data_IF_529678823981
#
_entry.id   IF_529678823981
#
_cell.length_a   1.000
_cell.length_b   1.000
_cell.length_c   1.000
_cell.angle_alpha   90.00
_cell.angle_beta   90.00
_cell.angle_gamma   90.00
#
_symmetry.space_group_name_H-M   'P 1'
#
loop_
_entity.id
_entity.type
_entity.pdbx_description
1 polymer ?
#
# COMPACT_ATOMS: atom_id res chain seq x y z
N UNK A 1 -38.19 -38.44 10.29
CA UNK A 1 -36.65 -37.67 10.84
C UNK A 1 -35.45 -37.19 10.06
N UNK A 2 -35.72 -35.95 9.68
CA UNK A 2 -34.28 -35.44 8.42
C UNK A 2 -33.73 -35.16 9.16
N UNK A 3 -31.84 -35.66 9.83
CA UNK A 3 -31.27 -34.96 10.04
C UNK A 3 -30.54 -34.13 9.55
N UNK A 4 -30.52 -32.96 9.72
CA UNK A 4 -29.79 -31.27 9.25
C UNK A 4 -28.71 -31.20 9.66
N UNK A 5 -27.88 -31.92 9.11
CA UNK A 5 -25.84 -31.94 9.42
C UNK A 5 -25.60 -30.81 8.66
N UNK A 6 -25.04 -30.26 9.80
CA UNK A 6 -24.58 -28.53 9.53
C UNK A 6 -23.27 -29.26 8.71
N UNK A 7 -22.57 -28.17 7.71
CA UNK A 7 -21.47 -28.86 7.08
C UNK A 7 -20.80 -28.58 8.39
N UNK A 8 -19.49 -29.41 9.08
CA UNK A 8 -18.61 -28.92 9.58
C UNK A 8 -17.38 -27.72 8.64
N UNK A 9 -17.33 -26.67 9.27
CA UNK A 9 -16.21 -26.07 8.61
C UNK A 9 -14.83 -27.09 8.76
N UNK A 10 -14.57 -27.41 7.53
CA UNK A 10 -13.29 -27.91 7.70
C UNK A 10 -12.49 -27.19 7.93
N UNK A 11 -11.02 -27.94 9.08
CA UNK A 11 -10.00 -26.94 9.37
C UNK A 11 -9.26 -26.83 7.94
N UNK A 12 -8.85 -25.46 8.65
CA UNK A 12 -7.85 -24.80 7.74
C UNK A 12 -6.53 -25.11 7.23
N UNK A 13 -6.08 -25.91 6.20
CA UNK A 13 -5.71 -26.54 5.69
C UNK A 13 -3.97 -25.47 5.91
N UNK A 14 -2.94 -25.64 6.19
CA UNK A 14 -1.46 -25.12 6.34
C UNK A 14 -1.68 -24.47 4.62
N UNK A 15 -1.61 -25.72 3.79
CA UNK A 15 -1.85 -25.63 2.46
C UNK A 15 -2.25 -24.27 1.92
N UNK A 16 -3.81 -24.09 2.25
CA UNK A 16 -4.61 -22.59 1.61
C UNK A 16 -4.32 -21.37 2.30
N UNK A 17 -3.31 -21.14 3.37
CA UNK A 17 -3.12 -20.12 3.52
C UNK A 17 -1.46 -20.13 3.17
N UNK A 18 -0.95 -21.05 2.77
CA UNK A 18 0.55 -20.53 2.18
C UNK A 18 0.30 -20.19 0.84
N UNK A 19 -0.22 -20.80 0.17
CA UNK A 19 -1.09 -20.23 -0.92
C UNK A 19 -1.54 -19.13 -1.13
N UNK A 20 -2.60 -18.73 -0.69
CA UNK A 20 -3.28 -17.17 -0.58
C UNK A 20 -1.78 -16.01 -0.49
N UNK A 21 -0.82 -16.45 0.45
CA UNK A 21 0.26 -15.45 0.95
C UNK A 21 1.35 -15.33 -0.32
N UNK A 22 1.57 -16.41 -0.81
CA UNK A 22 2.75 -16.53 -2.04
C UNK A 22 2.03 -15.89 -3.25
N UNK A 23 0.69 -16.07 -3.26
CA UNK A 23 -0.22 -15.16 -4.37
C UNK A 23 -0.10 -13.97 -4.40
N UNK A 24 -0.34 -13.30 -3.02
CA UNK A 24 -0.48 -11.89 -2.83
C UNK A 24 0.87 -11.51 -2.46
N UNK A 25 1.67 -11.72 -2.16
CA UNK A 25 2.91 -11.62 -2.16
C UNK A 25 3.76 -11.37 -3.85
N UNK A 26 2.99 -12.12 -4.76
CA UNK A 26 3.45 -12.21 -6.05
C UNK A 26 3.12 -11.10 -6.27
N UNK A 27 1.37 -10.47 -6.51
CA UNK A 27 0.77 -9.65 -7.18
C UNK A 27 1.50 -8.23 -6.42
N UNK A 28 2.04 -8.44 -5.39
CA UNK A 28 2.57 -7.31 -4.66
C UNK A 28 3.87 -7.11 -5.49
N UNK A 29 4.74 -8.62 -5.64
CA UNK A 29 5.93 -7.84 -6.11
C UNK A 29 6.00 -7.42 -7.75
N UNK A 30 4.98 -8.20 -8.30
CA UNK A 30 4.89 -7.56 -9.85
C UNK A 30 4.03 -6.03 -9.59
N UNK A 31 3.24 -5.73 -8.85
CA UNK A 31 2.71 -4.45 -9.31
C UNK A 31 3.79 -3.76 -8.65
N UNK A 32 4.74 -3.73 -7.75
CA UNK A 32 5.99 -2.95 -7.50
C UNK A 32 6.60 -2.95 -8.52
N UNK A 33 7.14 -3.78 -9.61
CA UNK A 33 7.79 -3.85 -10.32
C UNK A 33 7.45 -3.17 -11.18
N UNK A 34 5.60 -2.94 -12.08
CA UNK A 34 5.04 -1.88 -12.24
C UNK A 34 5.46 -0.67 -12.22
N UNK A 35 5.01 -0.79 -10.94
CA UNK A 35 5.19 0.91 -10.31
C UNK A 35 6.55 1.21 -10.60
N UNK A 36 7.31 0.56 -11.06
CA UNK A 36 9.22 1.48 -11.07
C UNK A 36 9.23 1.63 -12.77
N UNK A 37 8.55 0.44 -13.47
CA UNK A 37 8.54 0.88 -14.60
C UNK A 37 7.83 1.97 -14.70
N UNK A 38 6.19 2.02 -14.36
CA UNK A 38 5.73 3.11 -14.61
C UNK A 38 6.82 4.78 -13.67
N UNK A 39 7.26 4.94 -13.09
CA UNK A 39 8.16 5.66 -12.53
C UNK A 39 9.43 6.20 -13.68
N UNK A 40 9.70 5.13 -14.41
CA UNK A 40 10.42 5.19 -15.93
C UNK A 40 10.47 5.84 -16.43
N UNK A 41 9.10 5.37 -17.16
CA UNK A 41 8.58 5.87 -18.34
C UNK A 41 8.39 7.23 -17.82
N UNK A 42 7.58 7.58 -16.97
CA UNK A 42 6.86 8.68 -16.07
C UNK A 42 7.95 10.32 -16.29
N UNK A 43 9.09 9.82 -16.03
CA UNK A 43 10.37 10.67 -15.35
C UNK A 43 10.80 11.67 -16.36
N UNK A 44 10.16 11.60 -17.58
CA UNK A 44 10.49 12.81 -18.88
C UNK A 44 9.31 13.57 -19.20
N UNK A 45 7.86 13.04 -18.64
CA UNK A 45 6.58 13.86 -18.91
C UNK A 45 6.26 15.26 -17.89
N UNK A 46 5.65 16.22 -18.52
CA UNK A 46 5.41 17.25 -17.73
C UNK A 46 4.26 16.76 -16.89
N UNK A 47 4.79 17.87 -15.74
CA UNK A 47 3.66 17.90 -14.44
C UNK A 47 2.28 18.14 -15.08
N UNK A 48 1.39 18.27 -15.83
CA UNK A 48 -0.22 17.66 -16.19
C UNK A 48 -0.31 16.35 -16.36
N UNK A 49 0.70 15.76 -16.53
CA UNK A 49 0.58 14.21 -16.98
C UNK A 49 0.83 13.11 -15.63
N UNK A 50 0.85 13.85 -14.85
CA UNK A 50 1.37 13.34 -13.20
C UNK A 50 0.01 13.36 -12.56
N UNK A 51 -1.04 13.87 -12.70
CA UNK A 51 -2.65 14.62 -12.35
C UNK A 51 -3.06 13.56 -12.91
N UNK A 52 -3.23 13.10 -14.01
CA UNK A 52 -4.12 12.85 -15.16
C UNK A 52 -3.52 10.92 -14.64
N UNK A 53 -2.54 10.60 -14.11
CA UNK A 53 -1.98 9.62 -14.25
C UNK A 53 -2.28 9.18 -12.67
N UNK A 54 -1.99 10.19 -12.05
CA UNK A 54 -2.74 9.80 -10.13
C UNK A 54 -4.35 9.67 -10.17
N UNK A 55 -5.37 10.54 -10.67
CA UNK A 55 -6.77 10.15 -10.92
C UNK A 55 -6.97 9.25 -11.72
N UNK A 56 -5.93 8.85 -12.73
CA UNK A 56 -6.87 7.08 -13.41
C UNK A 56 -6.00 6.10 -12.37
N UNK A 57 -5.00 6.51 -11.62
CA UNK A 57 -4.94 5.26 -10.87
C UNK A 57 -5.93 5.01 -9.70
N UNK A 58 -6.12 6.01 -9.26
CA UNK A 58 -7.28 6.44 -8.30
C UNK A 58 -8.77 5.72 -8.62
N UNK A 59 -9.16 5.93 -10.15
CA UNK A 59 -10.03 5.01 -10.92
C UNK A 59 -9.75 3.59 -10.91
N UNK A 60 -8.57 3.26 -10.81
CA UNK A 60 -8.69 1.40 -11.09
C UNK A 60 -8.79 0.91 -9.78
N UNK A 61 -8.29 1.68 -8.68
CA UNK A 61 -8.22 1.01 -7.58
C UNK A 61 -10.03 1.40 -7.14
N UNK A 62 -11.12 2.13 -7.37
CA UNK A 62 -12.56 1.99 -7.16
C UNK A 62 -12.98 0.74 -8.57
N UNK A 63 -12.47 1.03 -9.53
CA UNK A 63 -12.87 -0.08 -10.70
C UNK A 63 -12.69 -1.43 -10.04
N UNK A 64 -11.39 -1.98 -9.31
CA UNK A 64 -11.00 -3.12 -8.74
C UNK A 64 -11.70 -3.85 -8.05
N UNK A 65 -12.78 -2.31 -6.68
CA UNK A 65 -13.61 -3.56 -5.64
C UNK A 65 -14.81 -3.26 -6.59
N UNK A 66 -15.08 -2.82 -7.86
CA UNK A 66 -16.31 -3.40 -8.31
C UNK A 66 -16.06 -4.54 -9.49
N UNK A 67 -14.75 -4.99 -9.34
CA UNK A 67 -14.37 -5.72 -10.69
C UNK A 67 -14.18 -7.12 -9.74
N UNK A 68 -13.96 -7.01 -8.41
CA UNK A 68 -13.65 -7.93 -7.59
C UNK A 68 -14.72 -9.32 -7.40
N UNK A 69 -16.08 -8.42 -7.34
CA UNK A 69 -16.81 -9.35 -7.21
C UNK A 69 -17.55 -10.34 -8.57
N UNK A 70 -17.09 -10.19 -9.97
CA UNK A 70 -16.87 -10.14 -11.31
C UNK A 70 -16.36 -11.06 -12.01
N UNK A 71 -14.83 -10.42 -11.96
CA UNK A 71 -13.91 -11.07 -12.61
C UNK A 71 -12.51 -10.83 -11.66
N UNK A 72 -11.76 -12.08 -11.31
CA UNK A 72 -10.37 -12.30 -10.69
C UNK A 72 -9.37 -11.81 -11.97
N UNK A 73 -9.52 -11.89 -12.87
CA UNK A 73 -8.63 -11.76 -14.07
C UNK A 73 -8.56 -10.09 -14.01
N UNK A 74 -10.16 -9.43 -14.28
CA UNK A 74 -10.17 -7.89 -14.25
C UNK A 74 -9.63 -7.37 -13.28
N UNK A 75 -9.56 -8.02 -12.32
CA UNK A 75 -9.30 -7.17 -10.86
C UNK A 75 -7.59 -7.39 -10.98
N UNK A 76 -6.77 -7.93 -11.51
CA UNK A 76 -5.52 -8.70 -11.28
C UNK A 76 -5.26 -7.58 -12.74
N UNK A 77 -5.94 -7.36 -13.62
CA UNK A 77 -5.34 -6.35 -14.99
C UNK A 77 -5.34 -4.69 -14.19
N UNK A 78 -6.39 -4.42 -13.65
CA UNK A 78 -6.55 -3.14 -12.79
C UNK A 78 -5.39 -2.90 -11.75
N UNK A 79 -5.61 -3.91 -10.41
CA UNK A 79 -3.98 -3.97 -9.95
C UNK A 79 -2.59 -3.55 -10.46
N UNK A 80 -2.35 -4.00 -11.60
CA UNK A 80 -1.27 -3.83 -12.73
C UNK A 80 -2.06 -2.39 -13.33
N UNK A 81 -2.36 -2.51 -13.64
CA UNK A 81 -2.70 -0.80 -14.35
C UNK A 81 -2.49 0.25 -13.31
N UNK A 82 -2.73 0.33 -12.08
CA UNK A 82 -2.85 0.60 -10.74
C UNK A 82 -1.09 0.76 -10.84
N UNK A 83 -0.52 -0.01 -9.93
CA UNK A 83 0.82 -0.08 -10.45
C UNK A 83 1.46 0.86 -11.29
N UNK A 84 1.09 0.97 -12.22
CA UNK A 84 2.00 1.27 -13.32
C UNK A 84 1.31 2.84 -13.48
N UNK A 85 0.04 3.23 -13.25
CA UNK A 85 -0.26 4.81 -13.41
C UNK A 85 0.10 5.34 -11.96
N UNK A 86 0.44 4.94 -11.02
CA UNK A 86 0.58 5.29 -9.88
C UNK A 86 2.25 5.81 -9.97
N UNK A 87 2.79 4.84 -10.63
CA UNK A 87 4.24 4.99 -10.82
C UNK A 87 4.58 6.18 -11.39
N UNK A 88 3.79 6.42 -13.23
CA UNK A 88 3.38 7.40 -13.44
C UNK A 88 3.62 8.95 -13.07
N UNK A 89 2.71 8.52 -12.11
CA UNK A 89 1.78 9.60 -11.60
C UNK A 89 3.20 10.12 -10.44
N UNK A 90 3.87 9.37 -9.62
CA UNK A 90 5.05 9.65 -8.54
C UNK A 90 6.65 9.56 -9.37
N UNK A 91 6.80 9.97 -10.64
CA UNK A 91 7.90 10.14 -11.39
C UNK A 91 8.27 11.40 -11.35
N UNK A 92 7.82 12.48 -11.47
CA UNK A 92 8.52 13.65 -10.81
C UNK A 92 9.33 13.99 -9.62
N UNK A 93 8.46 13.39 -8.67
CA UNK A 93 9.00 12.99 -7.66
C UNK A 93 10.14 12.65 -7.24
N UNK A 94 10.55 11.56 -7.60
CA UNK A 94 11.11 10.23 -7.91
C UNK A 94 12.32 10.52 -8.43
N UNK A 95 12.35 11.33 -9.63
CA UNK A 95 13.17 11.88 -10.61
C UNK A 95 13.99 13.08 -9.55
N UNK A 96 12.72 13.76 -9.21
CA UNK A 96 13.85 14.74 -7.91
C UNK A 96 14.78 14.67 -7.09
N UNK A 97 13.99 13.18 -6.23
CA UNK A 97 15.15 12.63 -5.15
C UNK A 97 16.38 11.93 -6.02
N UNK A 98 15.76 11.48 -6.97
CA UNK A 98 17.02 10.50 -7.89
C UNK A 98 18.64 11.72 -8.23
N UNK A 99 17.97 12.75 -8.88
CA UNK A 99 19.18 13.61 -8.94
C UNK A 99 20.11 14.70 -7.98
N UNK A 100 18.59 14.86 -6.78
CA UNK A 100 19.35 15.74 -5.70
C UNK A 100 19.82 14.69 -4.68
N UNK A 101 19.39 13.55 -4.37
CA UNK A 101 19.90 12.91 -3.57
C UNK A 101 19.52 11.33 -3.93
N UNK A 102 20.62 10.38 -4.34
CA UNK A 102 20.09 8.98 -4.90
C UNK A 102 20.49 8.52 -3.98
N UNK A 103 21.21 8.61 -2.65
CA UNK A 103 21.50 7.66 -1.36
C UNK A 103 20.04 7.59 -0.65
N UNK A 104 19.12 9.09 -0.33
CA UNK A 104 17.88 8.84 0.20
C UNK A 104 17.01 7.73 -0.61
N UNK A 105 16.93 8.01 -1.34
CA UNK A 105 16.24 7.03 -2.24
C UNK A 105 16.52 5.72 -1.99
N UNK A 106 17.79 4.94 -1.61
CA UNK A 106 18.51 3.83 -1.57
C UNK A 106 18.15 3.42 0.35
N UNK A 107 18.42 4.48 1.20
CA UNK A 107 17.76 4.13 2.30
C UNK A 107 16.51 4.25 2.63
N UNK A 108 15.62 4.92 1.69
CA UNK A 108 13.87 5.00 2.06
C UNK A 108 13.75 3.59 1.54
N UNK A 109 14.10 2.41 0.67
CA UNK A 109 14.01 1.70 -0.16
C UNK A 109 13.93 0.67 1.04
N UNK A 110 15.29 0.62 1.63
CA UNK A 110 15.70 -0.79 2.42
C UNK A 110 14.95 -0.57 3.69
N UNK A 111 14.62 0.77 4.28
CA UNK A 111 13.87 1.57 5.65
C UNK A 111 12.52 0.68 4.98
N UNK A 112 12.02 0.95 3.88
CA UNK A 112 10.71 0.72 3.65
C UNK A 112 10.50 -1.06 3.73
N UNK A 113 11.58 -1.59 3.18
CA UNK A 113 11.73 -3.42 3.42
C UNK A 113 12.04 -3.50 4.66
N UNK A 114 12.53 -3.03 5.47
CA UNK A 114 12.82 -3.91 7.00
C UNK A 114 11.37 -3.36 8.06
N UNK A 115 10.81 -1.84 7.51
CA UNK A 115 9.27 -1.80 8.12
C UNK A 115 7.87 -2.46 7.93
N UNK A 116 7.98 -2.72 6.47
CA UNK A 116 6.69 -3.67 6.12
C UNK A 116 7.45 -5.52 6.57
N UNK A 117 8.86 -5.66 6.65
CA UNK A 117 8.92 -6.60 7.01
C UNK A 117 8.83 -6.99 8.66
N UNK A 118 8.72 -5.93 9.14
CA UNK A 118 9.03 -5.94 10.76
C UNK A 118 7.15 -6.22 11.08
N UNK A 119 6.32 -5.01 10.69
CA UNK A 119 5.18 -4.57 11.24
C UNK A 119 4.07 -5.38 10.83
N UNK A 120 4.69 -6.45 9.27
CA UNK A 120 3.92 -7.40 8.56
C UNK A 120 4.22 -8.45 9.61
N UNK A 121 5.13 -8.65 9.76
CA UNK A 121 5.28 -10.17 10.72
C UNK A 121 4.91 -9.84 11.97
N UNK A 122 4.85 -8.91 12.71
CA UNK A 122 4.01 -8.84 14.24
C UNK A 122 2.60 -8.85 13.73
N UNK A 123 1.66 -8.03 13.00
CA UNK A 123 0.48 -8.57 12.54
C UNK A 123 0.20 -10.24 11.87
N UNK A 124 0.87 -10.54 11.23
CA UNK A 124 1.02 -12.05 10.91
C UNK A 124 0.91 -12.80 11.97
N UNK A 125 1.66 -12.77 12.86
CA UNK A 125 1.67 -13.27 14.24
C UNK A 125 0.69 -13.01 15.28
N UNK A 126 0.09 -11.67 15.60
CA UNK A 126 -0.56 -11.66 16.49
C UNK A 126 -2.11 -12.00 16.22
N UNK A 127 -2.49 -12.80 18.14
CA UNK A 127 -3.50 -13.37 17.58
C UNK A 127 -4.84 -12.32 18.37
N UNK A 128 -4.32 -10.99 18.64
CA UNK A 128 -5.83 -10.08 19.08
C UNK A 128 -6.05 -9.53 17.72
N UNK A 129 -7.46 -9.43 17.75
CA UNK A 129 -7.85 -8.92 16.86
C UNK A 129 -7.84 -7.28 16.69
N UNK A 130 -7.22 -6.67 14.86
CA UNK A 130 -6.57 -5.83 15.11
C UNK A 130 -8.14 -4.78 14.55
N UNK A 131 -9.00 -5.31 14.08
CA UNK A 131 -10.36 -4.31 14.07
C UNK A 131 -10.48 -3.19 13.89
N UNK A 132 -10.68 -3.45 15.66
CA UNK A 132 -10.97 -1.74 16.35
C UNK A 132 -9.46 -0.68 16.06
N UNK A 133 -8.70 -1.51 15.77
CA UNK A 133 -7.21 -0.71 15.35
C UNK A 133 -7.43 -0.10 14.33
N UNK A 134 -7.51 -0.87 13.17
CA UNK A 134 -7.54 -0.36 11.73
C UNK A 134 -8.94 0.49 11.66
N UNK A 135 -10.18 0.63 12.18
CA UNK A 135 -11.23 1.86 12.42
C UNK A 135 -10.40 2.95 12.44
N UNK A 136 -9.83 2.95 13.93
CA UNK A 136 -9.31 3.98 14.59
C UNK A 136 -8.22 4.76 13.55
N UNK A 137 -7.30 3.75 12.62
CA UNK A 137 -6.17 4.75 12.18
C UNK A 137 -6.61 5.23 10.40
N UNK A 138 -7.70 4.43 10.19
CA UNK A 138 -8.47 4.82 8.92
C UNK A 138 -8.66 6.28 9.10
N UNK A 139 -9.46 6.63 10.33
CA UNK A 139 -10.11 8.38 10.97
C UNK A 139 -8.70 8.77 10.94
N UNK A 140 -7.39 8.51 11.54
CA UNK A 140 -6.50 9.13 11.75
C UNK A 140 -6.08 9.42 10.11
N UNK A 141 -5.79 8.08 9.42
CA UNK A 141 -5.31 8.98 7.95
C UNK A 141 -6.05 9.47 7.48
N UNK A 142 -7.49 9.81 7.31
CA UNK A 142 -8.25 11.19 6.63
C UNK A 142 -7.53 12.19 7.78
N UNK A 143 -7.85 11.89 9.01
CA UNK A 143 -6.68 13.23 9.74
C UNK A 143 -5.28 13.97 8.92
N UNK A 144 -4.85 12.75 8.40
CA UNK A 144 -3.50 13.09 7.96
C UNK A 144 -3.32 13.54 6.40
N UNK A 145 -4.53 13.47 5.82
CA UNK A 145 -4.85 13.70 4.49
C UNK A 145 -5.17 15.15 4.75
N UNK A 146 -6.15 16.00 5.55
CA UNK A 146 -6.45 16.94 5.65
C UNK A 146 -4.93 18.12 6.70
N UNK A 147 -4.13 17.52 7.22
CA UNK A 147 -3.05 18.00 7.93
C UNK A 147 -2.40 18.22 6.44
N UNK A 148 -2.07 17.80 5.73
CA UNK A 148 -1.07 17.52 5.12
C UNK A 148 -1.87 18.71 3.36
N UNK A 149 -3.25 18.10 3.68
CA UNK A 149 -3.67 19.53 2.60
C UNK A 149 -3.57 20.90 3.57
N UNK A 150 -3.81 20.95 4.52
CA UNK A 150 -3.72 22.34 5.19
C UNK A 150 -2.06 23.09 5.17
N UNK A 151 -1.08 21.79 5.12
CA UNK A 151 0.57 22.08 5.18
C UNK A 151 0.73 23.03 3.93
N UNK A 152 -0.03 22.75 3.09
CA UNK A 152 0.01 23.51 1.26
C UNK A 152 -0.07 24.83 1.44
N UNK A 153 -0.97 25.29 2.06
CA UNK A 153 -1.80 26.74 2.15
C UNK A 153 -1.04 27.45 3.39
N UNK A 154 -0.76 26.82 4.49
CA UNK A 154 -0.12 27.14 6.17
C UNK A 154 1.28 26.78 5.86
N UNK A 155 1.95 27.61 6.25
CA UNK A 155 3.44 27.32 6.83
C UNK A 155 3.86 26.81 8.46
N UNK A 156 3.63 25.53 8.64
CA UNK A 156 3.80 25.09 9.27
C UNK A 156 5.33 24.98 10.28
N UNK A 157 5.94 25.10 10.97
CA UNK A 157 7.37 24.53 11.35
C UNK A 157 7.04 23.48 11.58
N UNK A 158 7.98 22.69 11.01
CA UNK A 158 8.35 20.84 11.05
C UNK A 158 7.29 20.24 10.36
N UNK A 159 6.28 20.77 9.70
CA UNK A 159 4.85 20.57 9.39
C UNK A 159 5.08 18.89 8.45
N UNK A 160 6.61 19.13 7.79
CA UNK A 160 6.94 17.89 6.92
C UNK A 160 7.13 16.43 7.62
N UNK A 161 7.93 17.11 9.08
CA UNK A 161 8.44 15.59 9.72
C UNK A 161 7.42 15.08 10.48
N UNK A 162 6.30 16.15 10.94
CA UNK A 162 5.10 15.75 11.57
C UNK A 162 4.73 14.90 10.92
N UNK A 163 4.17 15.40 9.57
CA UNK A 163 3.56 14.69 8.60
C UNK A 163 3.85 13.10 8.45
N UNK A 164 5.07 13.12 8.23
CA UNK A 164 5.57 11.84 7.64
C UNK A 164 6.19 11.01 9.28
N UNK A 165 6.12 11.69 10.40
CA UNK A 165 6.33 10.40 11.66
C UNK A 165 4.76 10.05 12.14
N UNK A 166 3.95 10.69 11.72
CA UNK A 166 2.55 11.17 12.55
C UNK A 166 2.01 9.83 10.93
N UNK A 167 2.30 9.91 10.06
CA UNK A 167 1.70 8.94 8.92
C UNK A 167 2.66 7.04 9.07
N UNK A 168 4.29 7.60 9.28
CA UNK A 168 4.88 6.14 9.66
C UNK A 168 3.96 5.77 10.82
N UNK A 169 3.69 6.37 11.62
CA UNK A 169 3.23 5.38 13.33
C UNK A 169 1.40 4.58 12.48
N UNK A 170 0.87 5.54 11.60
CA UNK A 170 -0.79 5.28 11.38
C UNK A 170 -0.05 4.21 10.26
N UNK A 171 0.20 4.04 9.04
CA UNK A 171 0.87 2.93 8.36
C UNK A 171 1.85 1.70 9.39
N UNK A 172 2.35 2.02 10.13
CA UNK A 172 2.55 0.29 11.01
C UNK A 172 1.36 0.03 11.83
N UNK A 173 0.73 0.22 11.80
CA UNK A 173 -0.77 0.30 12.52
C UNK A 173 -1.64 -0.60 11.04
N UNK A 174 -1.75 -0.25 10.14
CA UNK A 174 -2.30 -0.54 8.85
C UNK A 174 -1.59 -1.87 8.51
N UNK A 175 -0.49 -1.93 8.30
CA UNK A 175 0.35 -3.07 7.42
C UNK A 175 0.55 -4.43 8.45
N UNK A 176 0.12 -3.79 10.06
CA UNK A 176 0.04 -5.52 10.79
C UNK A 176 -1.30 -5.34 10.43
N UNK A 177 -2.28 -5.20 10.52
CA UNK A 177 -3.79 -5.28 9.90
C UNK A 177 -3.57 -5.53 9.11
N UNK A 178 -3.28 -5.36 7.79
CA UNK A 178 -3.42 -6.09 6.57
C UNK A 178 -2.97 -7.37 6.26
N UNK A 179 -1.64 -7.74 6.67
CA UNK A 179 -1.06 -8.99 7.15
C UNK A 179 -1.75 -9.60 7.99
N UNK A 180 -2.28 -8.97 9.24
CA UNK A 180 -3.20 -10.55 9.98
C UNK A 180 -4.80 -10.76 9.44
N UNK A 181 -5.37 -10.04 8.51
CA UNK A 181 -6.25 -9.94 7.26
C UNK A 181 -5.96 -10.83 6.07
N UNK A 182 -4.51 -10.92 6.07
CA UNK A 182 -3.98 -12.05 4.50
C UNK A 182 -4.23 -13.22 5.74
N UNK A 183 -3.63 -13.44 6.73
CA UNK A 183 -3.53 -14.53 7.45
C UNK A 183 -4.73 -15.13 7.71
N UNK A 184 -5.67 -14.16 8.18
CA UNK A 184 -7.04 -14.45 8.59
C UNK A 184 -8.14 -15.06 7.36
N UNK A 185 -7.56 -14.42 5.85
CA UNK A 185 -8.53 -14.89 4.86
C UNK A 185 -8.57 -16.15 4.09
N UNK A 186 -9.30 -16.61 3.70
CA UNK A 186 -9.41 -17.93 3.02
C UNK A 186 -9.80 -18.12 1.52
N UNK A 187 -10.18 -16.95 1.24
CA UNK A 187 -10.60 -16.87 -0.07
C UNK A 187 -9.41 -16.22 -1.38
N UNK A 188 -9.21 -17.34 -2.10
CA UNK A 188 -7.74 -16.51 -2.90
C UNK A 188 -7.95 -15.39 -3.76
N UNK A 189 -9.69 -15.56 -3.69
CA UNK A 189 -9.99 -14.35 -4.82
C UNK A 189 -10.03 -13.08 -4.55
N UNK A 190 -9.65 -12.46 -3.14
CA UNK A 190 -9.60 -11.27 -2.23
C UNK A 190 -7.86 -11.26 -2.43
N UNK A 191 -6.97 -12.06 -2.96
CA UNK A 191 -5.53 -11.88 -2.82
C UNK A 191 -5.17 -10.43 -4.04
N UNK A 192 -5.69 -9.85 -5.26
CA UNK A 192 -5.58 -9.10 -5.54
C UNK A 192 -6.11 -7.36 -4.61
N UNK A 193 -7.16 -8.00 -3.93
CA UNK A 193 -7.39 -6.81 -3.06
C UNK A 193 -6.44 -6.79 -2.13
N UNK A 194 -6.26 -7.72 -1.22
CA UNK A 194 -4.80 -7.63 -0.05
C UNK A 194 -3.68 -7.28 -1.22
N UNK A 195 -3.46 -7.35 -2.20
CA UNK A 195 -2.11 -6.86 -2.44
C UNK A 195 -2.02 -5.46 -2.96
N UNK A 196 -3.48 -5.32 -3.64
CA UNK A 196 -3.27 -3.82 -3.33
C UNK A 196 -2.92 -2.49 -2.34
N UNK A 197 -3.95 -3.12 -1.10
CA UNK A 197 -3.53 -2.64 0.43
C UNK A 197 -1.95 -2.89 0.98
N UNK A 198 -1.67 -3.88 0.74
CA UNK A 198 -0.25 -4.21 0.99
C UNK A 198 0.84 -3.06 0.37
N UNK A 199 0.41 -3.04 -1.22
CA UNK A 199 1.28 -2.33 -1.68
C UNK A 199 1.01 -0.78 -1.76
N UNK A 200 0.03 -0.20 -1.55
CA UNK A 200 -0.54 0.86 -1.11
C UNK A 200 0.53 1.15 0.47
N UNK A 201 0.59 0.65 1.53
CA UNK A 201 1.21 0.65 2.74
C UNK A 201 3.02 0.62 2.09
N UNK A 202 3.17 -0.28 1.64
CA UNK A 202 4.63 0.24 1.14
C UNK A 202 5.11 0.95 -0.02
N UNK A 203 4.10 1.56 -0.59
CA UNK A 203 4.33 2.76 -1.55
C UNK A 203 3.92 4.19 -0.35
N UNK A 204 3.51 3.98 0.38
CA UNK A 204 3.07 5.42 1.68
C UNK A 204 4.63 5.38 2.92
N UNK A 205 4.79 4.21 2.78
CA UNK A 205 5.71 4.37 3.61
C UNK A 205 7.41 4.78 3.66
N UNK A 206 7.46 4.31 1.62
CA UNK A 206 8.61 4.27 0.99
C UNK A 206 8.10 6.23 0.71
N UNK A 207 7.41 6.65 0.36
CA UNK A 207 7.51 8.17 0.39
C UNK A 207 7.66 8.82 1.35
N UNK A 208 6.83 8.35 2.54
CA UNK A 208 7.78 8.82 3.90
C UNK A 208 8.68 9.20 4.11
N UNK A 209 9.54 7.76 4.26
CA UNK A 209 10.78 7.65 4.30
C UNK A 209 11.23 8.43 3.89
N UNK A 210 11.31 8.81 2.09
CA UNK A 210 12.02 9.53 1.65
C UNK A 210 11.92 10.78 1.81
N UNK A 211 10.54 11.68 2.04
CA UNK A 211 10.62 13.02 2.36
C UNK A 211 11.04 12.93 4.01
N UNK A 212 11.84 11.68 4.74
CA UNK A 212 12.48 12.39 6.27
C UNK A 212 13.91 12.02 5.63
N UNK A 213 14.21 10.85 4.54
CA UNK A 213 15.97 11.41 4.92
C UNK A 213 16.31 12.43 3.17
N UNK A 214 15.55 12.93 2.64
CA UNK A 214 15.89 13.81 1.35
C UNK A 214 15.60 15.19 2.01
N UNK A 215 14.49 15.37 3.05
CA UNK A 215 14.42 16.80 3.84
C UNK A 215 15.30 17.44 4.96
N UNK A 216 15.97 16.06 5.18
CA UNK A 216 17.11 15.99 6.91
C UNK A 216 18.61 17.11 6.35
N UNK A 217 18.30 17.67 5.17
CA UNK A 217 20.02 18.60 4.63
C UNK A 217 19.26 20.00 4.38
N UNK A 218 18.52 21.02 4.77
CA UNK A 218 18.61 22.18 5.06
C UNK A 218 18.83 22.62 6.42
#
# INVERSE_FOLDING_TARGET
>A
MSSNSIPLRAPMTRDAAGTLLGQTMGLVAVTTGLFAVGAYLGRNLASPWGWLGFIAAFGCLIAMNLAAQRSQGLTVTLLFGFGLLIGVATAPTLSYYTSADPQAVWQAGAATALFIAGFGAAGYATRRDLSALARILFWALIGLIIFGIVTIFVQIPNGALIYAVLGLVIFAGLTAFDFQRLRRNQDIRTAPLLAASIFLDILNVFLLLLSLFGGSRD
#
